data_IF_121724768760
#
_entry.id   IF_121724768760
#
_cell.length_a   1.000
_cell.length_b   1.000
_cell.length_c   1.000
_cell.angle_alpha   90.00
_cell.angle_beta   90.00
_cell.angle_gamma   90.00
#
_symmetry.space_group_name_H-M   'P 1'
#
loop_
_entity.id
_entity.type
_entity.pdbx_description
1 polymer ?
#
# COMPACT_ATOMS: atom_id res chain seq x y z
N UNK A 1 -9.16 37.89 -7.98
CA UNK A 1 -8.54 37.45 -9.20
C UNK A 1 -7.21 36.53 -8.45
N UNK A 2 -7.49 35.30 -8.80
CA UNK A 2 -6.68 34.35 -8.03
C UNK A 2 -5.64 33.90 -9.25
N UNK A 3 -4.47 34.28 -9.15
CA UNK A 3 -3.41 34.12 -9.87
C UNK A 3 -3.24 32.07 -10.07
N UNK A 4 -3.27 32.29 -11.53
CA UNK A 4 -2.64 30.65 -11.98
C UNK A 4 -1.48 30.32 -11.19
N UNK A 5 -1.14 29.48 -10.58
CA UNK A 5 0.27 28.94 -10.13
C UNK A 5 0.80 28.06 -10.92
N UNK A 6 1.52 28.42 -12.06
CA UNK A 6 2.13 27.93 -12.48
C UNK A 6 2.89 26.50 -11.95
N UNK A 7 2.36 25.25 -12.54
CA UNK A 7 3.15 24.11 -12.05
C UNK A 7 3.88 24.06 -12.40
N UNK A 8 5.34 23.80 -11.23
CA UNK A 8 6.37 23.31 -11.63
C UNK A 8 6.05 21.27 -12.10
N UNK A 9 7.22 21.25 -12.16
CA UNK A 9 7.44 19.73 -12.15
C UNK A 9 7.50 19.48 -10.80
N UNK A 10 6.14 18.08 -10.71
CA UNK A 10 5.93 17.41 -9.65
C UNK A 10 6.90 15.64 -9.69
N UNK A 11 8.06 15.07 -8.52
CA UNK A 11 8.23 14.21 -8.89
C UNK A 11 8.09 12.91 -7.74
N UNK A 12 7.47 12.08 -7.91
CA UNK A 12 6.95 10.79 -7.15
C UNK A 12 7.85 9.84 -6.99
N UNK A 13 8.86 9.90 -5.71
CA UNK A 13 9.72 7.56 -5.80
C UNK A 13 8.44 6.80 -5.71
N UNK A 14 8.56 5.75 -6.28
CA UNK A 14 7.72 4.40 -6.15
C UNK A 14 8.23 3.72 -5.96
N UNK A 15 8.29 2.62 -4.64
CA UNK A 15 8.35 1.96 -4.35
C UNK A 15 7.60 0.53 -3.99
N UNK A 16 8.12 -0.88 -4.09
CA UNK A 16 7.35 -1.82 -4.54
C UNK A 16 7.34 -2.57 -3.32
N UNK A 17 6.65 -3.18 -2.49
CA UNK A 17 6.60 -4.41 -1.85
C UNK A 17 5.85 -5.93 -2.58
N UNK A 18 6.54 -6.68 -1.63
CA UNK A 18 6.21 -8.00 -1.96
C UNK A 18 5.33 -8.00 -0.64
N UNK A 19 4.30 -9.35 -0.76
CA UNK A 19 3.16 -10.17 0.03
C UNK A 19 4.25 -10.86 1.05
N UNK A 20 5.11 -11.94 0.20
CA UNK A 20 5.66 -12.69 0.89
C UNK A 20 7.02 -11.38 1.65
N UNK A 21 6.87 -10.79 3.21
CA UNK A 21 7.96 -10.14 3.74
C UNK A 21 9.48 -10.57 3.21
N UNK A 22 10.73 -9.46 3.48
CA UNK A 22 11.78 -9.85 3.31
C UNK A 22 12.26 -8.66 4.61
N UNK A 23 12.88 -9.34 5.65
CA UNK A 23 13.43 -8.31 7.06
C UNK A 23 12.37 -7.25 7.25
N UNK A 24 10.89 -8.39 7.54
CA UNK A 24 10.35 -7.63 8.00
C UNK A 24 9.02 -6.98 7.39
N UNK A 25 9.56 -6.61 6.23
CA UNK A 25 9.02 -5.87 5.09
C UNK A 25 8.50 -5.75 4.12
N UNK A 26 6.72 -6.20 4.24
CA UNK A 26 6.26 -6.34 3.05
C UNK A 26 4.36 -5.95 3.02
N UNK A 27 4.23 -6.37 2.11
CA UNK A 27 2.78 -5.22 2.01
C UNK A 27 1.82 -5.08 3.57
N UNK A 28 1.61 -6.07 4.46
CA UNK A 28 1.18 -6.05 5.62
C UNK A 28 2.02 -4.89 6.94
N UNK A 29 3.44 -4.69 6.57
CA UNK A 29 3.98 -3.80 7.03
C UNK A 29 3.50 -2.20 6.50
N UNK A 30 3.79 -2.05 5.59
CA UNK A 30 2.65 -1.10 4.58
C UNK A 30 1.67 -0.49 5.21
N UNK A 31 0.57 -1.46 4.75
CA UNK A 31 -0.66 -0.93 5.63
C UNK A 31 -0.67 -0.83 6.84
N UNK A 32 -0.31 -1.80 7.72
CA UNK A 32 0.22 -1.16 9.07
C UNK A 32 0.60 0.11 9.26
N UNK A 33 1.45 0.58 8.90
CA UNK A 33 2.40 1.98 8.66
C UNK A 33 1.16 2.72 8.45
N UNK A 34 0.31 2.41 7.48
CA UNK A 34 -0.50 3.72 6.83
C UNK A 34 -1.58 4.36 8.03
N UNK A 35 -1.96 3.03 7.99
CA UNK A 35 -3.36 2.45 9.32
C UNK A 35 -2.61 2.95 10.65
N UNK A 36 -1.28 3.24 10.89
CA UNK A 36 -0.77 3.94 12.18
C UNK A 36 -0.94 2.44 13.78
N UNK A 37 -0.56 1.24 12.98
CA UNK A 37 -0.73 0.08 13.97
C UNK A 37 0.36 0.57 14.50
N UNK A 38 0.37 0.28 16.32
CA UNK A 38 1.88 0.58 17.18
C UNK A 38 3.20 -0.41 16.61
N UNK A 39 2.57 -1.84 15.84
CA UNK A 39 3.45 -2.60 15.67
C UNK A 39 4.43 -2.02 14.19
N UNK A 40 4.00 -1.30 13.62
CA UNK A 40 4.34 -1.19 12.11
C UNK A 40 5.01 0.42 12.34
N UNK A 41 4.51 1.17 13.13
CA UNK A 41 4.15 2.30 13.80
C UNK A 41 5.77 3.01 14.36
N UNK A 42 6.92 1.97 13.90
CA UNK A 42 7.88 2.00 15.66
C UNK A 42 9.13 3.29 15.74
N UNK A 43 8.36 3.37 15.00
CA UNK A 43 9.47 5.02 14.36
C UNK A 43 8.68 6.66 15.61
N UNK A 44 7.08 6.44 15.38
CA UNK A 44 6.59 7.29 16.29
C UNK A 44 5.79 6.80 17.37
N UNK A 45 5.98 7.72 18.25
CA UNK A 45 5.82 7.31 19.89
C UNK A 45 4.60 7.07 20.14
N UNK A 46 4.01 8.19 19.32
CA UNK A 46 2.17 8.14 19.42
C UNK A 46 1.52 8.64 18.98
N UNK A 47 1.24 7.55 17.62
CA UNK A 47 0.75 7.87 16.01
C UNK A 47 -0.65 8.22 16.41
N UNK A 48 -1.16 9.29 15.50
CA UNK A 48 -2.66 9.33 15.95
C UNK A 48 -3.07 8.50 14.78
N UNK A 49 -4.26 8.78 14.71
CA UNK A 49 -5.36 8.17 13.53
C UNK A 49 -4.90 8.46 12.45
N UNK A 50 -5.15 8.07 11.25
CA UNK A 50 -5.13 8.03 9.90
C UNK A 50 -6.18 9.18 8.74
N UNK A 51 -6.35 10.30 8.67
CA UNK A 51 -6.48 10.93 7.98
C UNK A 51 -6.78 10.91 6.57
N UNK A 52 -8.32 10.35 6.33
CA UNK A 52 -8.57 9.91 4.47
C UNK A 52 -8.62 11.15 4.15
N UNK A 53 -7.87 11.92 3.33
CA UNK A 53 -7.98 13.46 2.69
C UNK A 53 -9.39 13.29 1.25
N UNK A 54 -8.77 11.91 0.62
CA UNK A 54 -9.71 11.62 -0.41
C UNK A 54 -9.74 9.75 -0.68
N UNK A 55 -10.65 9.68 -1.15
CA UNK A 55 -11.38 8.25 -1.66
C UNK A 55 -11.50 7.28 -0.53
N UNK A 56 -10.78 6.53 -0.32
CA UNK A 56 -11.28 4.96 0.73
C UNK A 56 -10.27 4.86 1.89
N UNK A 57 -10.79 3.89 3.38
CA UNK A 57 -10.10 3.94 3.93
C UNK A 57 -9.11 3.03 3.95
N UNK A 58 -8.16 2.85 4.94
CA UNK A 58 -6.87 2.13 5.00
C UNK A 58 -7.38 0.41 4.71
N UNK A 59 -8.09 0.40 5.50
CA UNK A 59 -8.69 -0.85 5.26
C UNK A 59 -9.40 -1.52 4.38
N UNK A 60 -9.88 -0.69 3.55
CA UNK A 60 -10.66 -0.72 2.74
C UNK A 60 -10.25 -1.09 1.18
N UNK A 61 -9.36 -0.52 1.33
CA UNK A 61 -7.70 -0.73 0.14
C UNK A 61 -6.64 -1.98 0.83
N UNK A 62 -7.15 -2.11 2.17
CA UNK A 62 -6.00 -3.50 2.83
C UNK A 62 -6.91 -4.34 1.94
N UNK A 63 -8.37 -4.68 2.00
CA UNK A 63 -9.31 -6.15 1.94
C UNK A 63 -9.21 -6.08 0.53
N UNK A 64 -9.19 -4.99 -0.50
CA UNK A 64 -9.73 -4.73 -1.95
C UNK A 64 -7.99 -5.25 -2.29
N UNK A 65 -6.73 -4.99 -2.15
CA UNK A 65 -5.79 -5.38 -2.07
C UNK A 65 -5.18 -7.02 -2.29
N UNK A 66 -5.87 -7.74 -1.13
CA UNK A 66 -5.77 -9.02 -0.69
C UNK A 66 -6.84 -9.56 -1.70
N UNK A 67 -7.87 -9.31 -1.61
CA UNK A 67 -8.76 -9.63 -2.76
C UNK A 67 -8.63 -10.00 -4.24
N UNK A 68 -7.91 -9.02 -4.54
CA UNK A 68 -7.05 -8.95 -6.33
C UNK A 68 -5.69 -10.27 -6.16
N UNK A 69 -5.30 -9.87 -5.23
CA UNK A 69 -4.03 -10.54 -5.05
C UNK A 69 -4.08 -12.26 -4.80
N UNK A 70 -5.23 -12.24 -4.21
CA UNK A 70 -6.11 -13.77 -4.20
C UNK A 70 -6.64 -13.96 -5.48
N UNK A 71 -7.19 -13.54 -6.12
CA UNK A 71 -7.90 -13.21 -7.68
C UNK A 71 -6.91 -13.75 -8.92
N UNK A 72 -5.85 -13.27 -8.62
CA UNK A 72 -4.69 -13.01 -9.26
C UNK A 72 -3.63 -14.61 -9.27
N UNK A 73 -4.44 -15.42 -10.90
CA UNK A 73 -3.63 -16.65 -11.08
C UNK A 73 -3.19 -16.64 -12.35
N UNK A 74 -2.09 -16.95 -12.17
CA UNK A 74 -1.20 -17.20 -13.66
C UNK A 74 -0.93 -18.55 -14.18
N UNK A 75 -2.08 -19.00 -15.96
CA UNK A 75 -1.37 -20.37 -16.03
C UNK A 75 -0.01 -19.83 -16.32
N UNK A 76 0.53 -21.56 -16.12
CA UNK A 76 2.35 -21.92 -16.82
C UNK A 76 1.53 -22.23 -18.14
N UNK A 77 3.26 -22.69 -18.91
CA UNK A 77 3.53 -22.99 -20.11
C UNK A 77 3.11 -24.37 -20.12
N UNK A 78 3.05 -25.04 -18.96
CA UNK A 78 2.99 -26.28 -18.68
C UNK A 78 1.23 -26.39 -18.36
N UNK A 79 0.71 -25.77 -18.07
CA UNK A 79 -1.01 -25.95 -17.41
C UNK A 79 -0.75 -26.02 -16.09
N UNK A 80 -0.02 -25.73 -15.47
CA UNK A 80 -0.42 -25.36 -14.12
C UNK A 80 -0.31 -24.17 -13.65
N UNK A 81 -1.76 -23.75 -12.46
CA UNK A 81 -2.00 -22.75 -12.48
C UNK A 81 -1.25 -22.57 -11.02
N UNK A 82 -0.90 -21.07 -10.95
CA UNK A 82 -0.13 -20.37 -10.04
C UNK A 82 -0.31 -19.34 -9.12
N UNK A 83 -0.85 -18.93 -8.09
CA UNK A 83 -1.11 -18.29 -7.41
C UNK A 83 -0.02 -17.21 -7.48
N UNK A 84 -0.07 -15.97 -7.60
CA UNK A 84 1.13 -14.78 -7.43
C UNK A 84 1.63 -13.94 -6.55
#
# INVERSE_FOLDING_TARGET
MRAATMSGFQFAHLETYARKPKDGRGTGFIFGEAARRPEASVHVETPSQPVVVYGQTVEAVERLHDERATAAKTATKAGRTRTR
#
